data_IF_363895218827
#
_entry.id   IF_363895218827
#
_cell.length_a   1.000
_cell.length_b   1.000
_cell.length_c   1.000
_cell.angle_alpha   90.00
_cell.angle_beta   90.00
_cell.angle_gamma   90.00
#
_symmetry.space_group_name_H-M   'P 1'
#
loop_
_entity.id
_entity.type
_entity.pdbx_description
1 polymer ?
#
# COMPACT_ATOMS: atom_id res chain seq x y z
N UNK A 1 -3.73 0.41 -23.41
CA UNK A 1 -2.88 -0.49 -23.03
C UNK A 1 -1.93 0.41 -22.80
N UNK A 2 -1.46 1.73 -23.17
CA UNK A 2 0.05 2.44 -22.93
C UNK A 2 -0.63 2.80 -21.44
N UNK A 3 -1.55 3.55 -21.15
CA UNK A 3 -2.14 3.83 -19.63
C UNK A 3 -2.24 3.41 -19.05
N UNK A 4 -2.43 1.83 -18.74
CA UNK A 4 -2.52 1.19 -17.69
C UNK A 4 -0.93 0.74 -17.31
N UNK A 5 0.04 0.21 -18.34
CA UNK A 5 1.27 0.19 -18.07
C UNK A 5 1.80 1.14 -17.76
N UNK A 6 1.50 2.62 -18.01
CA UNK A 6 2.43 3.73 -17.33
C UNK A 6 1.61 4.02 -15.96
N UNK A 7 0.08 4.00 -15.77
CA UNK A 7 -0.42 4.27 -14.34
C UNK A 7 0.55 3.25 -13.28
N UNK A 8 1.18 1.66 -13.75
CA UNK A 8 1.35 0.52 -13.15
C UNK A 8 2.63 1.21 -12.48
N UNK A 9 3.79 1.24 -13.32
CA UNK A 9 5.01 1.51 -13.26
C UNK A 9 4.96 3.11 -12.14
N UNK A 10 4.41 4.28 -12.55
CA UNK A 10 4.44 4.97 -12.08
C UNK A 10 3.93 5.04 -10.50
N UNK A 11 2.85 4.09 -10.36
CA UNK A 11 2.61 3.33 -9.02
C UNK A 11 3.41 2.97 -8.05
N UNK A 12 4.05 2.07 -8.60
CA UNK A 12 5.65 1.34 -8.10
C UNK A 12 6.76 2.61 -7.83
N UNK A 13 7.32 3.74 -8.68
CA UNK A 13 8.50 4.08 -8.67
C UNK A 13 8.23 5.87 -7.96
N UNK A 14 7.00 6.50 -8.73
CA UNK A 14 6.82 7.82 -8.47
C UNK A 14 5.91 7.94 -6.98
N UNK A 15 4.77 6.68 -7.03
CA UNK A 15 3.56 7.15 -6.46
C UNK A 15 3.64 6.40 -5.16
N UNK A 16 4.63 5.68 -4.65
CA UNK A 16 5.61 4.69 -3.85
C UNK A 16 4.72 5.10 -2.56
N UNK A 17 3.94 4.31 -2.10
CA UNK A 17 3.03 4.68 -0.45
C UNK A 17 4.02 5.12 0.23
N UNK A 18 5.24 4.00 0.30
CA UNK A 18 6.40 4.55 1.61
C UNK A 18 7.02 5.85 1.29
N UNK A 19 7.45 6.05 0.20
CA UNK A 19 8.74 6.83 0.03
C UNK A 19 7.91 8.35 -0.47
N UNK A 20 7.24 8.20 -0.98
CA UNK A 20 6.77 9.95 -1.50
C UNK A 20 5.59 9.94 -0.64
N UNK A 21 4.57 9.20 0.41
CA UNK A 21 3.63 9.62 1.09
C UNK A 21 3.52 9.12 2.83
N UNK A 22 4.74 8.56 2.78
CA UNK A 22 4.99 8.46 4.76
C UNK A 22 4.24 7.17 4.49
N UNK A 23 3.22 6.38 3.81
CA UNK A 23 2.03 5.84 4.55
C UNK A 23 2.42 4.17 5.04
N UNK A 24 2.14 4.02 6.27
CA UNK A 24 2.45 2.62 6.33
C UNK A 24 3.56 2.38 7.39
N UNK A 25 4.35 3.50 7.98
CA UNK A 25 5.48 3.96 8.36
C UNK A 25 5.66 2.33 9.43
N UNK A 26 4.18 2.33 10.29
CA UNK A 26 4.49 1.30 11.64
C UNK A 26 4.59 0.12 10.80
N UNK A 27 3.81 -0.54 10.25
CA UNK A 27 4.34 -2.28 9.71
C UNK A 27 5.37 -1.74 8.79
N UNK A 28 6.08 -1.17 8.59
CA UNK A 28 7.55 -0.66 7.90
C UNK A 28 8.71 -0.72 8.91
N UNK A 29 8.06 -0.10 9.36
CA UNK A 29 9.58 -0.10 10.67
C UNK A 29 9.19 -1.34 11.81
N UNK A 30 8.47 -1.92 11.84
CA UNK A 30 8.36 -3.05 13.00
C UNK A 30 8.37 -3.97 12.26
N UNK A 31 8.04 -4.62 11.01
CA UNK A 31 7.94 -5.76 10.11
C UNK A 31 9.45 -6.04 9.68
N UNK A 32 10.66 -4.92 9.22
CA UNK A 32 11.93 -4.82 8.73
C UNK A 32 13.01 -5.03 9.17
N UNK A 33 12.89 -6.19 10.18
CA UNK A 33 14.06 -6.59 10.90
C UNK A 33 14.56 -7.81 10.02
N UNK A 34 14.04 -8.76 9.40
CA UNK A 34 14.59 -9.57 8.59
C UNK A 34 13.75 -9.56 6.90
N UNK A 35 14.98 -9.85 6.40
CA UNK A 35 14.28 -10.05 4.42
C UNK A 35 12.96 -11.04 4.65
N UNK A 36 13.04 -12.29 5.41
CA UNK A 36 12.30 -13.04 5.33
C UNK A 36 11.02 -12.79 5.40
N UNK A 37 10.68 -12.00 6.67
CA UNK A 37 8.90 -11.88 7.42
C UNK A 37 8.70 -10.50 6.62
N UNK A 38 9.87 -9.76 5.85
CA UNK A 38 9.66 -8.37 5.23
C UNK A 38 8.62 -8.51 3.77
N UNK A 39 9.28 -10.28 3.22
CA UNK A 39 8.63 -10.53 1.89
C UNK A 39 7.44 -10.85 2.20
N UNK A 40 7.18 -11.75 3.55
CA UNK A 40 6.13 -12.56 3.72
C UNK A 40 4.97 -11.68 3.50
N UNK A 41 5.16 -9.94 4.44
CA UNK A 41 4.38 -9.57 4.84
C UNK A 41 4.22 -8.30 3.51
N UNK A 42 5.27 -8.49 2.58
CA UNK A 42 4.84 -7.83 1.46
C UNK A 42 3.58 -8.17 0.34
N UNK A 43 4.24 -9.79 0.54
CA UNK A 43 2.78 -10.42 -0.28
C UNK A 43 1.62 -10.28 0.62
N UNK A 44 1.65 -10.25 1.35
CA UNK A 44 0.17 -10.23 2.14
C UNK A 44 -0.42 -8.97 1.80
N UNK A 45 0.42 -7.50 2.17
CA UNK A 45 -0.42 -6.23 1.79
C UNK A 45 -0.60 -6.31 0.31
N UNK A 46 -0.07 -7.10 -0.54
CA UNK A 46 -0.24 -6.80 -1.92
C UNK A 46 -1.26 -7.64 -2.62
N UNK A 47 -1.54 -9.11 -1.86
CA UNK A 47 -2.77 -9.29 -1.94
C UNK A 47 -4.04 -9.05 -1.52
N UNK A 48 -3.88 -8.32 -0.35
CA UNK A 48 -4.99 -7.36 0.16
C UNK A 48 -5.50 -6.27 -0.39
N UNK A 49 -4.57 -5.44 -0.77
CA UNK A 49 -4.48 -4.42 -1.77
C UNK A 49 -5.39 -5.21 -3.29
N UNK A 50 -4.96 -5.94 -4.01
CA UNK A 50 -5.42 -6.54 -4.83
C UNK A 50 -6.93 -6.62 -4.76
N UNK A 51 -7.78 -7.30 -3.70
CA UNK A 51 -8.69 -7.51 -3.49
C UNK A 51 -9.42 -6.02 -2.93
N UNK A 52 -9.06 -5.89 -2.03
CA UNK A 52 -9.45 -4.33 -1.47
C UNK A 52 -9.88 -3.57 -2.60
N UNK A 53 -8.69 -2.84 -3.31
CA UNK A 53 -8.80 -1.14 -3.76
C UNK A 53 -9.82 -1.59 -5.03
N UNK A 54 -10.25 -2.93 -5.98
CA UNK A 54 -11.17 -3.30 -7.10
C UNK A 54 -12.51 -3.06 -6.32
N UNK A 55 -12.52 -3.28 -5.15
CA UNK A 55 -13.74 -3.22 -4.54
C UNK A 55 -14.51 -2.20 -4.08
N UNK A 56 -13.38 -1.18 -3.57
CA UNK A 56 -13.64 0.06 -3.00
C UNK A 56 -14.00 0.86 -4.29
N UNK A 57 -13.33 0.52 -5.31
CA UNK A 57 -13.68 0.82 -6.77
C UNK A 57 -14.89 1.01 -7.13
N UNK A 58 -15.70 -0.37 -7.02
CA UNK A 58 -17.16 -0.65 -7.98
C UNK A 58 -17.82 -0.07 -6.95
N UNK A 59 -17.46 0.35 -4.89
CA UNK A 59 -18.03 0.82 -3.96
C UNK A 59 -18.52 2.50 -4.31
N UNK A 60 -17.45 2.90 -4.78
CA UNK A 60 -17.47 4.24 -4.92
C UNK A 60 -18.15 4.66 -6.34
N UNK A 61 -17.94 4.13 -7.14
CA UNK A 61 -18.57 3.87 -8.69
C UNK A 61 -20.48 3.75 -8.74
N UNK A 62 -21.10 2.93 -7.92
CA UNK A 62 -21.88 2.15 -7.71
C UNK A 62 -23.02 2.33 -6.63
N UNK A 63 -22.48 2.84 -5.71
CA UNK A 63 -23.28 3.54 -4.42
C UNK A 63 -23.26 4.47 -3.72
N UNK A 64 -21.59 5.33 -3.92
CA UNK A 64 -21.73 6.49 -3.38
C UNK A 64 -21.17 7.40 -4.42
N UNK A 65 -21.67 7.01 -6.15
CA UNK A 65 -21.59 7.93 -7.20
C UNK A 65 -22.95 8.98 -6.37
N UNK A 66 -22.75 10.23 -7.38
CA UNK A 66 -23.75 11.27 -7.19
C UNK A 66 -24.90 10.99 -7.41
N UNK A 67 -25.34 10.27 -8.12
CA UNK A 67 -26.91 9.32 -8.48
C UNK A 67 -27.02 7.98 -8.02
N UNK A 68 -26.24 7.30 -7.46
CA UNK A 68 -26.87 5.66 -7.64
C UNK A 68 -28.03 5.43 -6.47
N UNK A 69 -27.45 5.91 -5.51
CA UNK A 69 -28.70 5.31 -4.18
C UNK A 69 -29.60 6.56 -3.85
N UNK A 70 -29.37 8.01 -3.63
CA UNK A 70 -30.25 9.12 -3.35
C UNK A 70 -29.80 10.25 -3.88
N UNK A 71 -30.65 10.44 -4.75
CA UNK A 71 -30.70 11.40 -6.13
C UNK A 71 -30.42 12.82 -4.80
N UNK A 72 -29.57 13.80 -5.03
CA UNK A 72 -29.12 14.70 -4.17
C UNK A 72 -29.07 15.12 -2.93
N UNK A 73 -28.08 13.51 -2.58
CA UNK A 73 -27.12 13.90 -1.15
C UNK A 73 -25.90 13.13 -1.56
N UNK A 74 -25.09 13.99 -1.59
CA UNK A 74 -23.67 14.27 -2.00
C UNK A 74 -23.11 13.01 -0.61
N UNK A 75 -22.80 11.27 -0.63
CA UNK A 75 -22.44 10.33 0.01
C UNK A 75 -21.07 10.53 0.36
N UNK A 76 -20.35 11.42 -0.93
CA UNK A 76 -18.96 11.22 -0.52
C UNK A 76 -18.32 11.11 0.93
N UNK A 77 -19.04 11.82 1.34
CA UNK A 77 -18.64 12.20 3.33
C UNK A 77 -18.68 10.99 3.60
N UNK A 78 -19.05 9.84 3.46
CA UNK A 78 -19.30 8.34 4.39
C UNK A 78 -18.33 7.29 3.23
N UNK A 79 -17.40 7.99 1.99
CA UNK A 79 -16.70 7.23 1.66
C UNK A 79 -15.68 6.35 2.75
N UNK A 80 -15.22 7.69 3.19
CA UNK A 80 -13.95 7.02 4.25
C UNK A 80 -14.49 6.23 5.07
N UNK A 81 -15.53 6.50 5.99
CA UNK A 81 -15.62 5.47 7.01
C UNK A 81 -16.10 4.00 6.14
N UNK A 82 -16.76 3.76 4.85
CA UNK A 82 -17.32 3.03 4.03
C UNK A 82 -15.95 2.10 3.94
N UNK A 83 -14.68 2.36 3.29
CA UNK A 83 -13.35 1.80 2.84
C UNK A 83 -13.24 1.42 4.00
N UNK A 84 -13.20 1.71 5.24
CA UNK A 84 -12.44 1.44 6.48
C UNK A 84 -13.24 0.26 6.67
N UNK A 85 -14.45 0.00 6.77
CA UNK A 85 -15.20 -0.76 7.37
C UNK A 85 -14.93 -2.00 5.81
N UNK A 86 -14.82 -2.23 4.57
CA UNK A 86 -14.55 -2.83 3.87
C UNK A 86 -13.13 -3.80 3.66
N UNK A 87 -12.16 -2.66 3.98
CA UNK A 87 -11.11 -2.85 4.38
C UNK A 87 -10.75 -3.97 5.67
N UNK A 88 -11.56 -3.78 6.60
CA UNK A 88 -11.42 -4.92 7.66
C UNK A 88 -11.78 -5.78 7.57
N UNK A 89 -13.00 -5.97 6.93
CA UNK A 89 -14.10 -6.89 6.52
C UNK A 89 -12.84 -8.11 5.78
N UNK A 90 -12.19 -7.14 4.75
CA UNK A 90 -11.65 -7.84 3.66
C UNK A 90 -10.85 -8.88 4.22
N UNK A 91 -9.85 -7.55 5.45
CA UNK A 91 -8.52 -8.75 5.96
C UNK A 91 -8.70 -9.94 7.02
N UNK A 92 -9.92 -9.52 7.61
CA UNK A 92 -10.82 -10.41 8.32
C UNK A 92 -10.41 -11.51 7.72
N UNK A 93 -11.98 -11.78 6.32
CA UNK A 93 -11.42 -12.97 5.65
C UNK A 93 -10.54 -13.08 5.20
N UNK A 94 -9.18 -12.55 4.52
CA UNK A 94 -7.52 -13.09 4.56
C UNK A 94 -7.14 -13.59 5.72
N UNK A 95 -7.58 -13.05 6.75
CA UNK A 95 -6.88 -13.85 7.88
C UNK A 95 -7.59 -15.53 7.99
N UNK A 96 -8.86 -15.67 7.68
CA UNK A 96 -9.04 -16.84 8.42
C UNK A 96 -8.80 -17.53 6.84
N UNK A 97 -8.34 -17.02 5.68
CA UNK A 97 -7.99 -17.93 4.99
C UNK A 97 -6.71 -18.21 5.12
N UNK A 98 -5.67 -17.57 5.38
CA UNK A 98 -4.55 -17.52 5.87
C UNK A 98 -3.99 -18.40 6.95
N UNK A 99 -4.95 -18.08 7.91
CA UNK A 99 -4.97 -19.47 8.91
C UNK A 99 -5.60 -21.14 8.75
N UNK A 100 -6.64 -21.15 7.73
CA UNK A 100 -6.92 -22.56 7.38
C UNK A 100 -5.84 -23.27 6.17
N UNK A 101 -5.32 -22.19 5.49
CA UNK A 101 -4.04 -22.91 4.67
C UNK A 101 -2.59 -22.56 4.82
N UNK A 102 -2.19 -22.33 5.59
CA UNK A 102 -0.76 -22.13 5.64
C UNK A 102 -0.84 -21.41 7.27
N UNK A 103 -0.88 -22.69 8.23
CA UNK A 103 -0.69 -22.13 10.05
C UNK A 103 0.73 -21.93 10.19
N UNK A 104 1.60 -22.25 9.42
CA UNK A 104 3.55 -22.18 9.61
C UNK A 104 3.59 -20.44 9.18
N UNK A 105 2.87 -20.08 7.93
CA UNK A 105 2.76 -18.38 7.79
C UNK A 105 1.82 -17.66 8.78
N UNK A 106 0.70 -18.07 9.00
CA UNK A 106 -0.08 -17.49 10.49
C UNK A 106 0.55 -17.71 11.71
N UNK A 107 1.14 -18.44 12.02
CA UNK A 107 2.13 -18.24 13.15
C UNK A 107 3.69 -17.45 13.09
N UNK A 108 4.25 -17.26 11.60
CA UNK A 108 5.10 -16.06 11.96
C UNK A 108 4.56 -15.01 11.75
N UNK A 109 3.18 -15.26 10.87
CA UNK A 109 2.47 -13.40 10.81
C UNK A 109 1.49 -12.48 11.39
N UNK A 110 0.76 -13.93 12.53
CA UNK A 110 0.10 -13.94 13.28
C UNK A 110 -0.18 -12.41 14.35
N UNK A 111 0.97 -12.13 15.00
CA UNK A 111 1.03 -10.72 15.34
C UNK A 111 0.52 -9.44 14.32
N UNK A 112 1.25 -9.80 13.19
CA UNK A 112 1.70 -9.14 12.09
C UNK A 112 0.20 -8.39 11.60
N UNK A 113 -0.95 -9.76 11.72
CA UNK A 113 -1.99 -9.43 10.58
C UNK A 113 -3.10 -8.84 11.16
N UNK A 114 -3.17 -7.86 12.58
CA UNK A 114 -4.39 -6.79 12.96
C UNK A 114 -3.29 -5.76 12.77
N UNK A 115 -1.85 -6.00 12.46
CA UNK A 115 -1.25 -4.56 11.84
C UNK A 115 -1.38 -4.35 10.18
N UNK A 116 -2.07 -5.20 9.47
CA UNK A 116 -2.46 -5.35 7.72
C UNK A 116 -3.55 -4.08 7.92
N UNK A 117 -4.78 -4.87 8.93
CA UNK A 117 -6.06 -4.30 8.92
C UNK A 117 -5.66 -2.74 9.07
N UNK A 118 -4.93 -2.33 10.06
CA UNK A 118 -4.85 -0.51 10.29
C UNK A 118 -3.48 -0.62 9.17
N UNK A 119 -3.15 -0.89 8.23
CA UNK A 119 -2.09 -0.30 7.33
C UNK A 119 -2.35 0.93 6.70
N UNK A 120 -1.61 1.87 7.24
CA UNK A 120 -2.23 3.28 6.45
C UNK A 120 -1.59 2.93 5.46
N UNK A 121 -0.92 2.52 4.34
CA UNK A 121 -0.65 2.21 3.33
C UNK A 121 -2.26 1.56 2.33
N UNK A 122 -2.74 0.94 3.01
CA UNK A 122 -4.17 -0.05 2.23
C UNK A 122 -4.85 1.34 2.08
N UNK A 123 -5.73 1.43 3.10
CA UNK A 123 -6.25 3.00 3.42
C UNK A 123 -5.71 3.90 2.20
N UNK A 124 -4.35 4.15 2.67
CA UNK A 124 -4.41 5.44 1.54
C UNK A 124 -4.22 5.41 -0.12
N UNK A 125 -4.13 3.73 -0.28
CA UNK A 125 -4.09 3.76 -1.34
C UNK A 125 -5.66 3.54 -2.16
N UNK A 126 -6.75 3.16 -1.33
CA UNK A 126 -7.99 3.45 -1.58
C UNK A 126 -8.40 4.88 -1.53
N UNK A 127 -7.97 6.01 -0.87
CA UNK A 127 -8.57 7.22 -0.66
C UNK A 127 -7.59 7.67 -1.67
N UNK A 128 -6.56 7.57 -2.82
CA UNK A 128 -5.43 8.06 -3.58
C UNK A 128 -6.41 7.39 -4.81
N UNK A 129 -6.93 6.24 -4.62
CA UNK A 129 -7.44 5.74 -5.91
C UNK A 129 -9.00 6.97 -6.19
N UNK A 130 -9.76 6.91 -4.89
CA UNK A 130 -10.85 7.79 -5.19
C UNK A 130 -10.42 9.44 -5.47
N UNK A 131 -9.51 9.73 -5.39
CA UNK A 131 -9.14 11.54 -5.99
C UNK A 131 -8.79 10.74 -7.67
N UNK A 132 -8.21 9.76 -7.65
CA UNK A 132 -7.64 9.80 -9.27
C UNK A 132 -9.00 9.28 -9.83
N UNK A 133 -10.16 8.73 -9.13
CA UNK A 133 -11.67 8.67 -10.45
C UNK A 133 -11.78 10.18 -10.62
N UNK A 134 -11.90 11.42 -9.87
CA UNK A 134 -12.67 12.32 -10.00
C UNK A 134 -11.51 13.30 -10.82
N UNK A 135 -10.34 12.93 -11.32
CA UNK A 135 -9.53 13.65 -12.44
C UNK A 135 -9.92 13.32 -13.56
N UNK A 136 -9.52 14.79 -14.65
CA UNK A 136 -9.80 14.74 -16.06
C UNK A 136 -9.59 13.26 -16.21
N UNK A 137 -10.05 12.62 -17.53
CA UNK A 137 -9.71 11.46 -18.24
C UNK A 137 -8.17 11.78 -19.23
N UNK A 138 -7.89 13.01 -19.37
CA UNK A 138 -6.56 13.38 -20.05
C UNK A 138 -5.55 12.81 -19.13
N UNK A 139 -5.58 12.78 -17.79
CA UNK A 139 -4.46 12.57 -16.53
C UNK A 139 -4.25 11.30 -16.75
N UNK A 140 -2.87 11.22 -16.70
CA UNK A 140 -1.82 10.15 -16.88
C UNK A 140 -2.19 9.20 -15.52
N UNK A 141 -2.82 9.97 -14.84
CA UNK A 141 -3.54 9.11 -13.24
C UNK A 141 -4.56 8.97 -12.95
N UNK A 142 -5.84 8.74 -13.87
CA UNK A 142 -6.96 9.01 -13.88
C UNK A 142 -7.24 7.53 -13.87
N UNK A 143 -8.15 6.81 -13.04
CA UNK A 143 -8.81 5.71 -12.47
C UNK A 143 -10.36 5.35 -13.71
N UNK A 144 -10.66 5.02 -14.91
CA UNK A 144 -11.80 5.10 -15.28
C UNK A 144 -12.42 3.69 -15.48
N UNK A 145 -11.46 2.72 -15.57
CA UNK A 145 -12.01 1.25 -15.39
C UNK A 145 -11.41 0.34 -14.26
N UNK A 146 -12.11 -0.53 -14.14
CA UNK A 146 -11.46 -1.76 -13.00
C UNK A 146 -9.94 -2.54 -13.27
N UNK A 147 -9.80 -2.50 -14.71
CA UNK A 147 -8.81 -2.85 -14.57
C UNK A 147 -7.80 -1.55 -14.48
N UNK A 148 -7.86 -0.29 -14.32
CA UNK A 148 -7.04 0.54 -13.86
C UNK A 148 -6.90 0.27 -12.40
N UNK A 149 -7.95 0.24 -11.86
CA UNK A 149 -7.45 -0.19 -10.27
C UNK A 149 -7.17 -1.30 -10.05
N UNK A 150 -7.13 -2.13 -10.60
CA UNK A 150 -6.53 -4.04 -10.57
C UNK A 150 -4.88 -2.92 -10.93
N UNK A 151 -4.44 -2.67 -11.65
CA UNK A 151 -3.29 -2.34 -12.36
C UNK A 151 -2.79 -1.26 -11.53
N UNK A 152 -3.50 -0.74 -10.76
CA UNK A 152 -2.73 0.49 -9.53
C UNK A 152 -2.46 -0.08 -8.33
N UNK A 153 -3.24 -1.05 -8.11
CA UNK A 153 -3.59 -2.01 -6.75
C UNK A 153 -1.78 -2.88 -6.39
N UNK A 154 -1.84 -3.48 -7.75
CA UNK A 154 -0.87 -4.31 -8.10
C UNK A 154 0.64 -3.44 -7.76
N UNK A 155 0.41 -2.41 -9.04
CA UNK A 155 1.82 -1.70 -8.77
C UNK A 155 2.25 -0.76 -7.25
N UNK A 156 1.08 -0.46 -6.73
CA UNK A 156 0.92 0.01 -5.26
C UNK A 156 1.57 -0.93 -4.17
N UNK A 157 1.21 -2.03 -4.36
CA UNK A 157 1.21 -3.27 -3.41
C UNK A 157 3.09 -3.60 -3.83
N UNK A 158 3.42 -3.74 -5.11
CA UNK A 158 4.83 -4.45 -5.43
C UNK A 158 5.75 -2.97 -4.88
N UNK A 159 5.33 -1.70 -4.98
CA UNK A 159 6.13 -0.40 -4.64
C UNK A 159 6.31 -1.10 -3.24
N UNK A 160 5.40 -1.14 -2.34
CA UNK A 160 5.19 -0.88 -1.29
C UNK A 160 6.58 -2.88 -0.31
N UNK A 161 6.05 -3.64 -1.21
CA UNK A 161 6.78 -4.57 -0.93
C UNK A 161 8.64 -4.31 -1.35
N UNK A 162 8.84 -3.89 -2.51
CA UNK A 162 10.09 -3.33 -2.51
C UNK A 162 11.07 -2.57 -1.63
N UNK A 163 9.77 -1.19 -0.90
CA UNK A 163 10.51 -1.07 -0.07
C UNK A 163 10.68 -1.50 1.15
N UNK A 164 10.06 -2.31 1.55
CA UNK A 164 9.89 -2.71 2.77
C UNK A 164 10.96 -4.42 3.00
N UNK A 165 11.10 -4.96 1.35
CA UNK A 165 12.26 -5.84 1.30
C UNK A 165 13.52 -5.07 1.38
N UNK A 166 13.58 -3.67 0.71
CA UNK A 166 15.03 -3.14 0.49
C UNK A 166 15.53 -2.98 1.98
N UNK A 167 14.38 -2.09 3.10
CA UNK A 167 14.95 -1.82 4.06
C UNK A 167 15.40 -2.98 5.15
N UNK A 168 14.54 -4.24 4.81
CA UNK A 168 14.64 -5.41 5.18
C UNK A 168 16.62 -5.85 5.36
N UNK A 169 16.71 -5.67 4.16
CA UNK A 169 17.60 -6.31 3.63
C UNK A 169 19.45 -5.12 4.40
N UNK A 170 19.03 -3.81 4.63
CA UNK A 170 19.86 -3.02 4.49
C UNK A 170 20.02 -2.91 5.87
N UNK A 171 18.68 -3.08 7.26
CA UNK A 171 18.86 -3.41 8.50
C UNK A 171 19.84 -4.76 9.39
N UNK A 172 19.43 -6.13 8.38
CA UNK A 172 20.28 -7.30 8.18
C UNK A 172 21.55 -7.00 8.37
N UNK A 173 22.11 -6.04 7.11
CA UNK A 173 23.07 -6.04 6.74
C UNK A 173 24.30 -5.16 7.86
N UNK A 174 23.30 -3.89 8.52
CA UNK A 174 23.45 -2.98 9.54
C UNK A 174 23.59 -3.58 10.71
N UNK A 175 22.64 -5.34 10.60
CA UNK A 175 23.14 -5.86 12.36
C UNK A 175 24.94 -6.10 12.62
N UNK A 176 25.33 -6.24 11.63
CA UNK A 176 27.06 -6.64 11.26
C UNK A 176 27.70 -5.62 11.70
N UNK A 177 27.54 -3.99 11.48
CA UNK A 177 28.71 -2.76 11.44
C UNK A 177 28.25 -2.27 12.69
N UNK A 178 29.30 -1.83 13.11
CA UNK A 178 30.01 -0.63 14.61
C UNK A 178 29.07 0.48 14.67
N UNK A 179 27.48 0.70 14.63
CA UNK A 179 26.69 1.80 14.95
C UNK A 179 26.90 2.57 16.07
N UNK A 180 27.45 3.69 16.29
CA UNK A 180 27.63 4.79 17.71
C UNK A 180 25.93 4.79 18.49
N UNK A 181 26.58 4.27 19.73
CA UNK A 181 25.32 3.95 20.81
C UNK A 181 24.43 5.31 20.65
N UNK A 182 24.22 6.20 20.09
CA UNK A 182 23.21 7.18 20.33
C UNK A 182 22.37 7.03 18.70
N UNK A 183 22.41 6.37 17.73
CA UNK A 183 21.97 6.18 16.82
C UNK A 183 21.35 4.84 16.64
N UNK A 184 22.24 4.07 17.44
CA UNK A 184 21.31 2.36 17.32
C UNK A 184 19.98 2.27 17.50
N UNK A 185 19.32 1.24 17.07
CA UNK A 185 17.70 1.53 17.00
C UNK A 185 16.89 2.16 15.82
N UNK A 186 15.74 2.70 16.34
CA UNK A 186 15.14 3.58 15.49
C UNK A 186 15.66 4.56 14.44
N UNK A 187 16.88 5.26 15.41
CA UNK A 187 17.58 6.47 14.62
C UNK A 187 18.32 6.35 13.33
N UNK A 188 19.00 5.34 13.30
CA UNK A 188 19.26 5.00 12.43
C UNK A 188 18.65 4.40 10.78
N UNK A 189 17.47 3.49 11.48
CA UNK A 189 16.85 3.49 10.47
C UNK A 189 16.27 4.12 10.05
N UNK A 190 15.55 5.19 10.29
CA UNK A 190 14.85 7.02 10.18
C UNK A 190 16.09 7.28 8.64
N UNK A 191 16.97 7.71 9.23
CA UNK A 191 18.24 8.39 8.50
C UNK A 191 17.80 7.12 7.37
N UNK A 192 18.70 5.68 7.15
CA UNK A 192 18.12 5.24 6.26
C UNK A 192 17.11 5.44 5.61
N UNK A 193 15.69 5.26 5.84
CA UNK A 193 14.77 5.25 5.21
C UNK A 193 14.30 6.97 4.49
N UNK A 194 15.36 7.71 5.45
CA UNK A 194 15.56 9.45 4.44
C UNK A 194 16.43 9.13 3.15
N UNK A 195 17.42 8.53 3.52
CA UNK A 195 18.33 8.56 2.16
C UNK A 195 17.76 7.58 1.28
N UNK A 196 16.98 6.64 1.47
CA UNK A 196 16.30 5.72 0.15
C UNK A 196 14.92 6.38 -0.34
N UNK A 197 14.26 7.65 0.58
CA UNK A 197 12.83 8.57 -0.28
C UNK A 197 14.08 9.20 -0.96
N UNK A 198 15.25 10.28 -0.71
CA UNK A 198 15.64 10.60 -1.34
C UNK A 198 16.22 9.74 -2.72
N UNK A 199 16.99 8.94 -2.59
CA UNK A 199 17.32 8.01 -3.96
C UNK A 199 15.88 7.97 -4.86
N UNK A 200 15.06 7.33 -4.41
CA UNK A 200 13.39 7.41 -4.79
C UNK A 200 12.70 8.84 -5.44
N UNK A 201 13.40 9.77 -5.54
CA UNK A 201 12.50 11.06 -5.54
C UNK A 201 14.05 11.37 -7.32
N UNK A 202 14.92 10.63 -7.81
CA UNK A 202 15.13 10.71 -8.50
C UNK A 202 14.10 10.28 -9.56
N UNK A 203 13.45 9.23 -9.28
CA UNK A 203 12.46 8.62 -10.09
C UNK A 203 11.10 9.77 -10.41
N UNK A 204 11.00 10.72 -9.81
CA UNK A 204 9.95 11.96 -9.79
C UNK A 204 10.21 12.68 -11.32
N UNK A 205 11.03 12.70 -11.39
CA UNK A 205 11.87 13.58 -12.84
C UNK A 205 11.24 12.65 -14.16
N UNK A 206 10.95 11.06 -14.05
CA UNK A 206 10.62 10.81 -15.50
C UNK A 206 9.02 10.84 -15.87
N UNK A 207 8.73 11.52 -16.54
CA UNK A 207 7.61 11.74 -17.59
C UNK A 207 7.89 10.10 -18.08
N UNK A 208 7.14 9.84 -18.13
CA UNK A 208 6.66 8.05 -18.68
C UNK A 208 5.36 8.09 -18.85
#
# INVERSE_FOLDING_TARGET
>A
MEHIINLFFRSIFVDNMIFAFFLGMCSYLAVSKNVKTSLGLGMAVTFVLLVTVPVDYLLQTKVLGPDCLIPGVDLSYLSFILFIAVIAGMVQLVEMIVEKYSPSLYASLGIFLPLIAVNCAIMGASLFMQQRINLDPLNTQYIGSVWDAIAYAIGSGIGWTLAIVSLGAIREKMAYTDVPKPLQGLGITFITVGLMAMAFMCFSGLNI
#
